data_IF_592206839213
#
_entry.id   IF_592206839213
#
_cell.length_a   1.000
_cell.length_b   1.000
_cell.length_c   1.000
_cell.angle_alpha   90.00
_cell.angle_beta   90.00
_cell.angle_gamma   90.00
#
_symmetry.space_group_name_H-M   'P 1'
#
loop_
_entity.id
_entity.type
_entity.pdbx_description
1 polymer ?
#
# COMPACT_ATOMS: atom_id res chain seq x y z
N UNK A 1 79.81 4.28 -13.67
CA UNK A 1 79.84 5.59 -13.36
C UNK A 1 78.85 6.35 -13.79
N UNK A 2 78.23 6.53 -12.38
CA UNK A 2 76.60 6.87 -11.88
C UNK A 2 75.41 7.90 -12.64
N UNK A 3 74.64 8.25 -12.25
CA UNK A 3 74.01 9.51 -11.26
C UNK A 3 72.83 10.28 -12.90
N UNK A 4 71.64 9.87 -12.88
CA UNK A 4 70.93 10.89 -12.37
C UNK A 4 70.07 10.24 -11.69
N UNK A 5 69.55 9.88 -10.72
CA UNK A 5 67.97 10.06 -10.47
C UNK A 5 67.81 11.42 -10.48
N UNK A 6 66.32 11.82 -10.70
CA UNK A 6 65.66 13.36 -10.43
C UNK A 6 64.33 12.91 -10.39
N UNK A 7 63.52 12.74 -8.97
CA UNK A 7 62.47 12.99 -8.29
C UNK A 7 61.40 13.80 -8.98
N UNK A 8 60.26 13.89 -9.83
CA UNK A 8 59.44 15.17 -9.56
C UNK A 8 58.32 14.41 -8.70
N UNK A 9 58.46 14.90 -7.52
CA UNK A 9 57.65 14.94 -6.42
C UNK A 9 56.38 15.94 -6.20
N UNK A 10 55.42 14.92 -5.98
CA UNK A 10 54.21 15.55 -6.47
C UNK A 10 53.96 16.39 -5.55
N UNK A 11 53.50 18.11 -5.62
CA UNK A 11 53.14 18.90 -4.98
C UNK A 11 51.33 19.24 -5.05
N UNK A 12 50.58 18.24 -4.55
CA UNK A 12 49.41 18.12 -4.24
C UNK A 12 49.43 18.62 -2.76
N UNK A 13 49.24 20.06 -2.14
CA UNK A 13 48.96 21.08 -0.73
C UNK A 13 47.56 19.95 -0.54
N UNK A 14 47.83 19.43 0.26
CA UNK A 14 46.39 19.11 1.40
C UNK A 14 45.95 20.34 1.62
N UNK A 15 45.04 20.74 1.21
CA UNK A 15 44.27 22.16 1.51
C UNK A 15 43.34 21.75 3.09
N UNK A 16 43.76 21.79 4.25
CA UNK A 16 43.16 21.58 5.41
C UNK A 16 41.67 21.95 5.36
N UNK A 17 41.58 20.55 5.21
CA UNK A 17 39.35 20.27 5.33
C UNK A 17 39.24 20.43 6.35
N UNK A 18 38.63 21.46 6.93
CA UNK A 18 37.85 21.53 8.17
C UNK A 18 36.90 20.51 7.72
N UNK A 19 36.93 19.21 7.86
CA UNK A 19 35.58 18.03 7.72
C UNK A 19 34.58 18.62 8.67
N UNK A 20 34.65 18.94 9.73
CA UNK A 20 33.89 19.07 10.98
C UNK A 20 32.49 19.98 10.20
N UNK A 21 32.77 21.02 9.42
CA UNK A 21 31.81 22.41 8.62
C UNK A 21 30.76 21.53 7.90
N UNK A 22 30.67 20.10 7.16
CA UNK A 22 30.01 19.65 6.36
C UNK A 22 28.81 19.27 7.24
N UNK A 23 29.49 18.70 8.27
CA UNK A 23 28.25 17.57 9.30
C UNK A 23 27.62 18.63 9.79
N UNK A 24 28.06 20.23 10.59
CA UNK A 24 27.32 21.12 10.97
C UNK A 24 26.26 21.67 9.70
N UNK A 25 26.36 22.27 8.74
CA UNK A 25 26.15 22.46 7.25
C UNK A 25 24.69 21.60 6.98
N UNK A 26 24.88 19.97 7.24
CA UNK A 26 24.05 19.16 7.33
C UNK A 26 23.05 18.98 8.02
N UNK A 27 23.48 19.09 9.14
CA UNK A 27 22.71 19.58 10.64
C UNK A 27 21.63 20.49 10.54
N UNK A 28 22.04 21.97 9.88
CA UNK A 28 21.58 23.09 9.72
C UNK A 28 20.47 22.97 8.86
N UNK A 29 20.75 22.30 7.48
CA UNK A 29 19.95 21.92 6.28
C UNK A 29 18.98 21.00 7.29
N UNK A 30 18.76 20.12 7.95
CA UNK A 30 18.07 19.02 7.88
C UNK A 30 17.01 19.58 9.29
N UNK A 31 17.58 20.73 9.96
CA UNK A 31 16.43 21.44 11.09
C UNK A 31 15.36 22.29 9.99
N UNK A 32 16.26 23.03 9.22
CA UNK A 32 15.65 24.37 8.75
C UNK A 32 15.01 23.09 7.49
N UNK A 33 15.09 21.90 7.01
CA UNK A 33 13.94 21.12 6.41
C UNK A 33 12.93 20.79 6.96
N UNK A 34 12.69 20.22 8.06
CA UNK A 34 11.94 19.42 9.33
C UNK A 34 11.24 20.98 9.75
N UNK A 35 11.36 21.95 9.38
CA UNK A 35 10.93 23.38 9.62
C UNK A 35 9.94 24.04 9.17
N UNK A 36 10.23 23.93 7.89
CA UNK A 36 9.91 24.19 6.37
C UNK A 36 8.51 22.55 6.20
N UNK A 37 8.58 21.52 6.58
CA UNK A 37 7.74 20.45 6.28
C UNK A 37 6.54 20.82 6.93
N UNK A 38 6.66 20.93 8.67
CA UNK A 38 5.97 21.30 10.28
C UNK A 38 4.94 22.66 9.27
N UNK A 39 5.58 23.62 8.74
CA UNK A 39 5.13 24.80 8.22
C UNK A 39 4.24 25.18 6.95
N UNK A 40 4.78 23.83 6.25
CA UNK A 40 4.19 24.20 5.18
C UNK A 40 2.57 23.39 4.92
N UNK A 41 2.65 22.67 6.16
CA UNK A 41 1.37 21.10 6.10
C UNK A 41 -0.09 22.18 6.18
N UNK A 42 -0.25 22.57 7.29
CA UNK A 42 -1.30 23.42 7.90
C UNK A 42 -1.58 24.63 6.28
N UNK A 43 -1.28 25.19 5.47
CA UNK A 43 -0.96 25.50 4.43
C UNK A 43 -1.45 24.87 3.18
N UNK A 44 -0.73 23.77 2.91
CA UNK A 44 -1.46 22.88 1.84
C UNK A 44 -2.68 21.89 2.33
N UNK A 45 -2.78 21.50 3.52
CA UNK A 45 -4.09 21.39 3.90
C UNK A 45 -4.96 22.32 4.04
N UNK A 46 -5.16 23.30 3.70
CA UNK A 46 -5.90 24.60 3.40
C UNK A 46 -6.03 24.42 2.33
N UNK A 47 -5.32 24.08 1.21
CA UNK A 47 -5.25 24.26 -0.29
C UNK A 47 -6.24 23.15 -0.94
N UNK A 48 -6.56 22.18 -0.36
CA UNK A 48 -7.47 20.73 -0.46
C UNK A 48 -6.39 20.14 -1.47
N UNK A 49 -5.07 20.35 -1.59
CA UNK A 49 -3.92 19.15 -2.53
C UNK A 49 -3.38 18.36 -1.98
N UNK A 50 -3.60 18.17 -0.53
CA UNK A 50 -3.09 16.62 -0.20
C UNK A 50 -4.32 15.69 0.35
N UNK A 51 -3.93 14.17 0.14
CA UNK A 51 -4.89 13.28 -0.18
C UNK A 51 -5.37 13.03 1.64
N UNK A 52 -4.89 13.68 2.28
CA UNK A 52 -5.18 13.51 3.62
C UNK A 52 -5.77 14.71 4.35
N UNK A 53 -6.79 14.33 5.42
CA UNK A 53 -7.56 15.65 6.05
C UNK A 53 -6.52 15.40 7.02
N UNK A 54 -6.83 16.91 7.71
CA UNK A 54 -5.89 17.04 9.24
C UNK A 54 -7.01 17.85 10.02
N UNK A 55 -8.00 17.22 10.71
CA UNK A 55 -8.69 17.79 12.07
C UNK A 55 -7.61 17.81 13.32
N UNK A 56 -7.68 18.95 13.63
CA UNK A 56 -6.88 19.44 15.37
C UNK A 56 -7.73 18.54 16.26
N UNK A 57 -7.28 17.51 16.76
CA UNK A 57 -7.63 16.69 17.60
C UNK A 57 -6.88 17.12 19.45
N UNK A 58 -7.80 17.89 19.46
CA UNK A 58 -7.62 17.96 21.42
C UNK A 58 -7.89 16.58 21.77
N UNK A 59 -6.49 16.20 22.25
CA UNK A 59 -7.21 14.49 22.99
C UNK A 59 -7.60 14.75 24.29
N UNK A 60 -9.06 14.25 24.26
CA UNK A 60 -9.11 13.64 25.44
C UNK A 60 -9.80 11.65 24.63
N UNK A 61 -8.78 10.83 25.41
CA UNK A 61 -9.30 9.60 24.31
C UNK A 61 -10.82 8.85 24.46
N UNK A 62 -11.01 8.52 23.22
CA UNK A 62 -12.17 7.63 22.87
C UNK A 62 -13.49 8.05 23.05
N UNK A 63 -14.26 8.63 22.21
CA UNK A 63 -15.56 7.36 21.32
C UNK A 63 -16.04 8.92 20.69
N UNK A 64 -16.05 8.11 19.35
CA UNK A 64 -17.27 8.39 18.07
C UNK A 64 -17.59 9.87 18.16
N UNK A 65 -17.51 10.49 16.78
CA UNK A 65 -18.14 11.49 15.82
C UNK A 65 -19.48 11.64 15.77
N UNK A 66 -19.96 13.09 17.02
CA UNK A 66 -21.21 13.53 16.98
C UNK A 66 -20.93 14.61 16.17
N UNK A 67 -21.80 14.62 14.73
CA UNK A 67 -21.08 16.08 14.42
C UNK A 67 -22.41 16.93 14.62
N UNK A 68 -21.81 18.25 15.18
CA UNK A 68 -22.89 19.65 15.27
C UNK A 68 -23.80 19.76 14.37
N UNK A 69 -24.98 19.93 13.97
CA UNK A 69 -25.64 20.73 13.42
C UNK A 69 -26.64 22.07 14.05
N UNK A 70 -27.06 23.15 14.39
CA UNK A 70 -27.63 24.16 15.09
C UNK A 70 -29.25 23.85 14.58
N UNK A 71 -30.08 24.35 15.07
CA UNK A 71 -31.86 24.23 15.10
C UNK A 71 -31.98 24.09 13.63
N UNK A 72 -33.49 23.44 13.79
CA UNK A 72 -34.87 23.65 13.76
C UNK A 72 -35.87 22.37 13.77
N UNK A 73 -37.01 23.03 14.00
CA UNK A 73 -38.38 22.41 14.37
C UNK A 73 -38.17 20.66 13.60
N UNK A 74 -38.40 19.62 14.01
CA UNK A 74 -39.23 18.79 13.26
C UNK A 74 -39.06 16.80 13.97
N UNK A 75 -40.36 16.87 14.04
CA UNK A 75 -40.35 15.65 14.65
C UNK A 75 -40.33 14.29 13.77
N UNK A 76 -39.40 14.04 14.19
CA UNK A 76 -38.53 12.94 13.80
C UNK A 76 -38.02 11.79 14.35
N UNK A 77 -38.77 10.12 14.99
CA UNK A 77 -38.02 9.52 15.37
C UNK A 77 -36.76 9.06 14.59
N UNK A 78 -35.79 9.13 15.66
CA UNK A 78 -34.35 8.64 15.22
C UNK A 78 -34.16 7.11 15.41
N UNK A 79 -35.07 6.35 14.96
CA UNK A 79 -34.38 4.83 15.49
C UNK A 79 -32.38 4.78 15.14
N UNK A 80 -31.92 5.03 16.37
CA UNK A 80 -30.79 4.48 16.37
C UNK A 80 -30.40 3.20 16.06
N UNK A 81 -30.21 2.72 14.96
CA UNK A 81 -29.90 1.96 14.14
C UNK A 81 -28.26 1.44 14.60
N UNK A 82 -27.87 1.28 15.73
CA UNK A 82 -26.38 1.04 16.07
C UNK A 82 -26.34 -0.59 15.47
N UNK A 83 -25.90 -0.49 14.05
CA UNK A 83 -25.91 -2.23 13.37
C UNK A 83 -24.27 -2.61 13.90
N UNK A 84 -24.19 -2.96 14.64
CA UNK A 84 -22.73 -4.15 14.55
C UNK A 84 -22.39 -4.46 13.31
N UNK A 85 -21.28 -3.41 12.77
CA UNK A 85 -20.92 -3.96 12.19
C UNK A 85 -19.92 -4.69 11.31
N UNK A 86 -19.56 -5.37 12.80
CA UNK A 86 -18.71 -6.58 12.88
C UNK A 86 -19.58 -7.85 12.76
N UNK A 87 -21.14 -8.09 13.12
CA UNK A 87 -21.83 -9.02 12.56
C UNK A 87 -22.29 -9.23 11.24
N UNK A 88 -22.76 -8.24 10.49
CA UNK A 88 -22.88 -8.28 9.02
C UNK A 88 -21.99 -8.62 8.37
N UNK A 89 -20.69 -8.39 8.46
CA UNK A 89 -19.75 -8.96 7.69
C UNK A 89 -19.42 -10.85 7.82
N UNK A 90 -19.74 -10.92 9.27
CA UNK A 90 -19.48 -12.48 9.46
C UNK A 90 -20.35 -12.82 8.88
N UNK A 91 -21.83 -12.65 8.68
CA UNK A 91 -22.90 -13.41 8.57
C UNK A 91 -22.91 -12.85 6.53
N UNK A 92 -22.23 -12.10 6.48
CA UNK A 92 -22.34 -11.94 5.19
C UNK A 92 -21.10 -13.09 4.43
N UNK A 93 -20.01 -13.19 4.74
CA UNK A 93 -18.82 -13.98 4.81
C UNK A 93 -19.50 -15.63 5.07
N UNK A 94 -19.83 -15.65 5.97
CA UNK A 94 -20.99 -16.91 6.48
C UNK A 94 -21.86 -17.56 4.82
N UNK A 95 -22.46 -16.55 4.67
CA UNK A 95 -23.76 -16.79 3.93
C UNK A 95 -23.05 -16.98 2.44
N UNK A 96 -21.76 -16.58 1.66
CA UNK A 96 -21.19 -16.48 0.59
C UNK A 96 -20.28 -17.06 0.15
N UNK A 97 -19.09 -17.52 1.56
CA UNK A 97 -17.74 -18.47 1.20
C UNK A 97 -18.08 -19.78 0.79
N UNK A 98 -18.76 -20.69 0.80
CA UNK A 98 -19.03 -21.68 0.40
C UNK A 98 -19.43 -22.16 -0.96
N UNK A 99 -19.62 -20.24 -1.92
CA UNK A 99 -19.90 -20.74 -2.95
C UNK A 99 -18.79 -19.72 -3.62
N UNK A 100 -17.65 -19.66 -3.31
CA UNK A 100 -16.34 -19.06 -4.08
C UNK A 100 -15.72 -19.87 -3.73
N UNK A 101 -14.85 -20.47 -5.27
CA UNK A 101 -13.69 -21.63 -5.05
C UNK A 101 -12.29 -20.97 -5.44
N UNK A 102 -11.60 -21.40 -5.01
CA UNK A 102 -9.82 -21.44 -5.80
C UNK A 102 -9.73 -21.68 -7.17
N UNK A 103 -9.61 -21.61 -8.07
CA UNK A 103 -8.52 -21.81 -9.69
C UNK A 103 -7.37 -21.35 -9.58
N UNK A 104 -6.98 -23.22 -10.08
CA UNK A 104 -5.81 -23.01 -10.30
C UNK A 104 -5.64 -23.57 -12.14
N UNK A 105 -4.78 -22.39 -12.32
CA UNK A 105 -4.65 -22.63 -13.95
C UNK A 105 -3.23 -23.46 -14.07
N UNK A 106 -3.25 -24.65 -14.67
CA UNK A 106 -2.00 -25.36 -15.06
C UNK A 106 -1.66 -24.98 -16.04
N UNK A 107 -0.15 -24.65 -16.70
CA UNK A 107 0.41 -24.67 -17.72
C UNK A 107 1.78 -25.72 -17.64
N UNK A 108 1.74 -26.96 -18.32
CA UNK A 108 2.94 -27.57 -18.50
C UNK A 108 3.69 -27.05 -19.17
N UNK A 109 5.23 -26.88 -19.21
CA UNK A 109 6.11 -26.52 -20.05
C UNK A 109 6.79 -27.28 -20.16
N UNK A 110 8.02 -27.59 -21.17
CA UNK A 110 8.77 -28.14 -21.14
C UNK A 110 9.92 -27.11 -21.20
N UNK A 111 11.17 -27.88 -20.32
CA UNK A 111 11.80 -26.58 -20.16
C UNK A 111 13.42 -27.39 -21.23
N UNK A 112 14.47 -25.83 -21.72
CA UNK A 112 14.97 -26.78 -22.38
C UNK A 112 16.03 -27.81 -21.94
N UNK A 113 15.89 -28.04 -21.09
CA UNK A 113 16.62 -29.21 -20.42
C UNK A 113 16.09 -30.43 -20.44
N UNK A 114 15.27 -30.51 -21.36
CA UNK A 114 13.49 -31.77 -20.77
C UNK A 114 12.97 -32.01 -19.46
N UNK A 115 12.76 -31.28 -18.61
CA UNK A 115 12.98 -31.21 -17.36
C UNK A 115 10.77 -30.74 -17.89
N UNK A 116 10.31 -31.38 -17.44
CA UNK A 116 9.01 -30.52 -17.65
C UNK A 116 8.36 -29.55 -16.02
N UNK A 117 7.97 -28.50 -16.31
CA UNK A 117 8.06 -27.50 -15.13
C UNK A 117 6.48 -27.58 -15.41
N UNK A 118 5.64 -27.45 -14.40
CA UNK A 118 4.48 -27.20 -13.82
C UNK A 118 4.36 -25.41 -13.37
N UNK A 119 4.02 -24.95 -13.94
CA UNK A 119 3.87 -22.86 -14.20
C UNK A 119 2.31 -23.08 -14.14
N UNK A 120 1.63 -22.18 -13.13
CA UNK A 120 0.84 -22.11 -13.22
C UNK A 120 0.02 -20.50 -12.42
N UNK A 121 -1.30 -19.57 -12.50
CA UNK A 121 -1.68 -18.95 -12.23
C UNK A 121 -2.66 -19.31 -11.58
N UNK A 122 -3.12 -18.62 -10.00
CA UNK A 122 -3.75 -18.95 -9.25
C UNK A 122 -4.94 -17.58 -9.39
N UNK A 123 -6.86 -18.20 -9.32
CA UNK A 123 -7.19 -17.14 -9.28
C UNK A 123 -8.61 -17.64 -8.34
N UNK A 124 -9.95 -16.99 -8.09
CA UNK A 124 -11.11 -16.99 -7.59
C UNK A 124 -11.71 -16.89 -8.63
N UNK A 125 -13.36 -17.84 -7.93
CA UNK A 125 -14.66 -17.74 -9.06
C UNK A 125 -15.57 -17.59 -8.12
N UNK A 126 -16.56 -17.74 -8.59
CA UNK A 126 -18.08 -18.00 -7.66
C UNK A 126 -19.00 -18.88 -8.63
N UNK A 127 -19.49 -19.92 -7.38
CA UNK A 127 -20.54 -20.95 -7.91
C UNK A 127 -21.38 -19.81 -8.40
N UNK A 128 -22.76 -19.85 -9.51
CA UNK A 128 -24.04 -19.45 -9.66
C UNK A 128 -25.28 -20.07 -9.81
N UNK A 129 -24.60 -21.57 -10.30
CA UNK A 129 -25.79 -22.82 -10.69
C UNK A 129 -25.05 -24.10 -10.47
N UNK A 130 -25.70 -24.91 -9.60
CA UNK A 130 -25.43 -26.05 -9.88
C UNK A 130 -26.66 -27.37 -10.78
N UNK A 131 -26.26 -28.15 -11.26
CA UNK A 131 -27.40 -28.73 -11.95
C UNK A 131 -26.97 -30.67 -11.93
N UNK A 132 -27.78 -31.25 -11.41
CA UNK A 132 -26.92 -32.55 -11.46
C UNK A 132 -25.57 -32.41 -10.40
N UNK A 133 -24.64 -33.08 -11.59
CA UNK A 133 -23.47 -33.42 -10.77
C UNK A 133 -22.24 -32.20 -11.49
N UNK A 134 -22.87 -31.18 -12.12
CA UNK A 134 -22.24 -29.88 -12.17
C UNK A 134 -22.49 -28.68 -11.75
N UNK A 135 -21.42 -27.92 -11.64
CA UNK A 135 -21.43 -26.67 -11.16
C UNK A 135 -20.63 -25.97 -11.91
N UNK A 136 -21.46 -24.15 -12.20
CA UNK A 136 -21.13 -23.34 -12.87
C UNK A 136 -20.47 -21.93 -12.45
N UNK A 137 -19.51 -21.66 -13.01
CA UNK A 137 -18.78 -21.07 -12.28
C UNK A 137 -18.11 -19.69 -13.08
N UNK A 138 -18.53 -18.47 -12.43
CA UNK A 138 -18.28 -17.24 -12.82
C UNK A 138 -16.62 -17.09 -12.47
N UNK A 139 -15.69 -16.62 -13.99
CA UNK A 139 -14.00 -15.90 -13.09
C UNK A 139 -14.02 -15.29 -13.93
N UNK A 140 -12.37 -14.50 -13.83
CA UNK A 140 -11.68 -13.68 -13.93
C UNK A 140 -11.33 -13.88 -15.76
N UNK A 141 -11.80 -13.54 -16.91
CA UNK A 141 -10.74 -14.19 -18.62
C UNK A 141 -9.80 -14.55 -18.60
N UNK A 142 -8.99 -13.61 -17.60
CA UNK A 142 -7.20 -13.48 -17.22
C UNK A 142 -6.90 -14.88 -16.36
N UNK A 143 -8.37 -15.53 -15.80
CA UNK A 143 -7.90 -16.48 -14.66
C UNK A 143 -7.31 -18.11 -15.99
N UNK A 144 -8.58 -18.28 -17.05
CA UNK A 144 -8.52 -19.07 -17.86
C UNK A 144 -8.20 -19.00 -19.23
N UNK A 145 -7.57 -17.94 -20.11
CA UNK A 145 -7.51 -17.64 -21.04
C UNK A 145 -6.36 -18.33 -21.56
N UNK A 146 -5.09 -18.72 -20.74
CA UNK A 146 -4.11 -19.40 -21.02
C UNK A 146 -3.75 -20.50 -20.23
N UNK A 147 -4.83 -21.20 -19.65
CA UNK A 147 -5.02 -22.23 -19.26
C UNK A 147 -5.24 -23.49 -19.72
N UNK A 148 -4.38 -24.71 -20.39
CA UNK A 148 -4.52 -25.53 -20.99
C UNK A 148 -5.90 -26.36 -20.28
N UNK A 149 -5.46 -26.60 -18.83
CA UNK A 149 -6.00 -26.89 -17.88
C UNK A 149 -6.48 -26.43 -16.66
N UNK A 150 -7.34 -26.85 -15.85
CA UNK A 150 -8.43 -25.86 -14.93
C UNK A 150 -8.36 -27.06 -13.49
N UNK A 151 -8.04 -26.69 -12.65
CA UNK A 151 -8.27 -27.35 -11.28
C UNK A 151 -9.10 -26.72 -10.05
#
# INVERSE_FOLDING_TARGET
MGYYDQDYQSRYKPQNSRKGGFFWASLAGAIIGALLVIFSIPILANLDVLPYKIEPHNQTAVTDEEPAKESEEGKTTKKNVSIDVYSQITDAVDKAGDAVVGITNIQESTSFWGQSQESGGTGSGVVYKKEGDKAYIVTNHHVVAEAPNLR
#
